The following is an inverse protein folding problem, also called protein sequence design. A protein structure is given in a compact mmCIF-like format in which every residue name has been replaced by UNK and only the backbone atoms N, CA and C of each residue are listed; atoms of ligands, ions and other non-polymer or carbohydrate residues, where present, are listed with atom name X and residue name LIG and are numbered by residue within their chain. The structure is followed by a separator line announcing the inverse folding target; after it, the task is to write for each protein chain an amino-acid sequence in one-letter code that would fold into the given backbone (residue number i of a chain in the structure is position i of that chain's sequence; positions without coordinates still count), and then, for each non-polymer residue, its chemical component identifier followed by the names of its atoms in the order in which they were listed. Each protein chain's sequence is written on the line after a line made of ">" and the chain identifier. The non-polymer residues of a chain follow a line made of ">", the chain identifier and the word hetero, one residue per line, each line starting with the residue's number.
data_IF_860851273934
#
_entry.id   IF_860851273934
#
_cell.length_a   1.000
_cell.length_b   1.000
_cell.length_c   1.000
_cell.angle_alpha   90.00
_cell.angle_beta   90.00
_cell.angle_gamma   90.00
#
_symmetry.space_group_name_H-M   'P 1'
#
loop_
_entity.id
_entity.type
_entity.pdbx_description
1 polymer ?
#
# COMPACT_ATOMS: atom_id res chain seq x y z
N UNK A 1 54.84 -43.86 109.26
CA UNK A 1 55.15 -43.36 107.90
C UNK A 1 55.79 -43.20 106.62
N UNK A 2 56.38 -44.75 106.16
CA UNK A 2 56.15 -45.20 105.09
C UNK A 2 55.51 -45.89 104.52
N UNK A 3 54.57 -46.32 104.70
CA UNK A 3 53.32 -46.65 104.02
C UNK A 3 52.44 -45.62 102.97
N UNK A 4 52.39 -44.85 103.67
CA UNK A 4 51.15 -43.35 103.18
C UNK A 4 52.10 -42.82 101.71
N UNK A 5 53.28 -43.11 101.69
CA UNK A 5 53.86 -42.53 100.65
C UNK A 5 54.19 -43.15 99.15
N UNK A 6 54.03 -44.47 99.71
CA UNK A 6 53.90 -45.60 98.52
C UNK A 6 52.94 -45.13 97.81
N UNK A 7 51.33 -45.25 98.65
CA UNK A 7 49.94 -45.52 98.42
C UNK A 7 50.10 -44.17 96.95
N UNK A 8 50.57 -42.76 97.33
CA UNK A 8 50.35 -41.71 96.92
C UNK A 8 51.29 -41.47 95.47
N UNK A 9 52.58 -42.32 95.48
CA UNK A 9 52.82 -42.20 94.22
C UNK A 9 52.90 -43.35 93.16
N UNK A 10 51.59 -44.44 93.69
CA UNK A 10 51.50 -45.48 92.66
C UNK A 10 50.14 -44.43 92.20
N UNK A 11 48.81 -43.72 93.17
CA UNK A 11 48.13 -42.97 92.34
C UNK A 11 48.64 -41.68 91.47
N UNK A 12 50.15 -41.18 91.39
CA UNK A 12 50.33 -40.36 90.58
C UNK A 12 50.86 -41.16 89.26
N UNK A 13 50.72 -42.36 89.42
CA UNK A 13 51.37 -42.72 87.73
C UNK A 13 49.82 -43.49 87.24
N UNK A 14 48.96 -43.83 87.55
CA UNK A 14 47.41 -43.99 86.99
C UNK A 14 46.61 -42.92 86.33
N UNK A 15 47.23 -41.67 86.59
CA UNK A 15 46.35 -40.61 85.59
C UNK A 15 47.32 -40.33 84.16
N UNK A 16 48.53 -40.70 84.55
CA UNK A 16 49.45 -40.78 82.99
C UNK A 16 48.72 -41.28 81.81
N UNK A 17 47.97 -42.31 82.24
CA UNK A 17 47.70 -43.09 81.04
C UNK A 17 46.57 -42.40 79.94
N UNK A 18 46.10 -41.69 80.45
CA UNK A 18 44.32 -40.80 79.54
C UNK A 18 45.41 -40.24 78.43
N UNK A 19 46.57 -40.12 78.13
CA UNK A 19 46.76 -38.74 77.43
C UNK A 19 47.99 -39.78 76.56
N UNK A 20 48.15 -41.00 76.49
CA UNK A 20 48.18 -41.69 75.21
C UNK A 20 47.26 -42.04 74.49
N UNK A 21 45.88 -41.89 74.49
CA UNK A 21 45.33 -42.22 73.11
C UNK A 21 45.34 -41.77 71.86
N UNK A 22 45.84 -40.13 72.17
CA UNK A 22 45.83 -39.16 71.03
C UNK A 22 46.86 -39.06 70.07
N UNK A 23 48.13 -39.93 70.48
CA UNK A 23 48.95 -40.35 69.89
C UNK A 23 49.13 -42.00 69.34
N UNK A 24 48.08 -42.62 69.57
CA UNK A 24 47.76 -43.76 68.51
C UNK A 24 47.93 -43.82 67.51
N UNK A 25 48.74 -44.94 67.12
CA UNK A 25 48.11 -44.95 65.04
C UNK A 25 46.93 -44.93 64.52
N UNK A 26 46.38 -45.53 65.48
CA UNK A 26 44.84 -45.94 65.33
C UNK A 26 43.77 -44.71 65.31
N UNK A 27 44.16 -43.66 66.25
CA UNK A 27 43.62 -42.95 66.54
C UNK A 27 44.03 -41.33 65.46
N UNK A 28 45.24 -41.29 65.09
CA UNK A 28 45.69 -41.00 63.44
C UNK A 28 44.98 -41.10 62.62
N UNK A 29 44.56 -42.19 62.23
CA UNK A 29 44.55 -42.64 60.62
C UNK A 29 42.97 -42.66 61.38
N UNK A 30 41.75 -42.87 62.02
CA UNK A 30 40.79 -42.38 62.35
C UNK A 30 40.02 -41.12 61.86
N UNK A 31 41.09 -39.59 62.40
CA UNK A 31 41.32 -38.68 62.61
C UNK A 31 41.32 -37.84 61.20
N UNK A 32 42.61 -38.97 60.61
CA UNK A 32 42.91 -38.57 59.14
C UNK A 32 41.45 -39.13 57.93
N UNK A 33 41.05 -40.26 58.48
CA UNK A 33 39.56 -40.73 58.10
C UNK A 33 38.50 -39.74 58.30
N UNK A 34 38.19 -39.34 59.21
CA UNK A 34 37.36 -38.11 59.69
C UNK A 34 37.34 -37.05 59.18
N UNK A 35 38.94 -36.46 58.96
CA UNK A 35 38.90 -35.38 58.67
C UNK A 35 39.05 -35.30 56.36
N UNK A 36 39.13 -36.64 56.30
CA UNK A 36 38.76 -36.71 54.89
C UNK A 36 37.48 -37.16 54.85
N UNK A 37 36.53 -37.58 55.53
CA UNK A 37 35.66 -37.52 55.23
C UNK A 37 34.65 -36.23 55.14
N UNK A 38 35.03 -35.26 56.58
CA UNK A 38 34.38 -34.05 56.34
C UNK A 38 34.86 -33.69 55.22
N UNK A 39 35.97 -33.43 54.99
CA UNK A 39 36.45 -32.61 53.21
C UNK A 39 35.58 -33.17 52.34
N UNK A 40 35.46 -34.43 52.26
CA UNK A 40 35.01 -35.05 50.66
C UNK A 40 33.91 -34.20 50.49
N UNK A 41 32.56 -34.47 52.10
CA UNK A 41 31.61 -34.22 52.58
C UNK A 41 31.22 -32.70 52.20
N UNK A 42 32.48 -31.76 52.45
CA UNK A 42 32.82 -30.14 52.57
C UNK A 42 32.64 -30.09 50.71
N UNK A 43 33.48 -30.89 49.83
CA UNK A 43 33.71 -30.43 48.70
C UNK A 43 31.97 -31.33 47.82
N UNK A 44 31.41 -32.27 48.38
CA UNK A 44 30.34 -32.42 47.94
C UNK A 44 29.01 -31.84 48.38
N UNK A 45 28.93 -31.43 49.19
CA UNK A 45 27.93 -29.91 49.47
C UNK A 45 28.51 -28.78 48.92
N UNK A 46 29.35 -28.41 48.31
CA UNK A 46 29.69 -27.26 47.79
C UNK A 46 29.47 -26.95 46.17
N UNK A 47 29.38 -28.49 45.94
CA UNK A 47 29.58 -29.13 44.01
C UNK A 47 27.86 -28.64 43.64
N UNK A 48 26.81 -29.35 45.03
CA UNK A 48 25.84 -29.41 45.00
C UNK A 48 25.15 -28.17 45.11
N UNK A 49 25.95 -27.27 45.98
CA UNK A 49 25.15 -25.75 45.49
C UNK A 49 25.76 -25.24 44.54
N UNK A 50 26.53 -25.45 43.70
CA UNK A 50 26.84 -24.98 42.81
C UNK A 50 25.63 -25.66 41.27
N UNK A 51 25.52 -26.55 41.35
CA UNK A 51 24.04 -27.56 40.67
C UNK A 51 22.65 -27.05 41.08
N UNK A 52 22.60 -26.11 42.24
CA UNK A 52 21.18 -25.61 42.70
C UNK A 52 21.14 -24.20 42.49
N UNK A 53 22.61 -23.93 41.88
CA UNK A 53 22.83 -22.25 41.42
C UNK A 53 22.18 -22.01 40.12
N UNK A 54 22.84 -23.15 39.34
CA UNK A 54 22.61 -23.30 38.20
C UNK A 54 21.07 -23.53 37.62
N UNK A 55 20.31 -24.51 38.79
CA UNK A 55 19.32 -24.69 38.66
C UNK A 55 17.77 -23.77 38.88
N UNK A 56 18.61 -22.60 39.94
CA UNK A 56 17.85 -21.82 40.13
C UNK A 56 18.01 -20.90 39.01
N UNK A 57 19.15 -20.17 38.36
CA UNK A 57 19.14 -19.85 37.29
C UNK A 57 18.49 -20.13 35.76
N UNK A 58 18.36 -21.63 35.57
CA UNK A 58 17.48 -21.39 34.28
C UNK A 58 16.45 -21.41 35.09
N UNK A 59 15.73 -21.97 36.27
CA UNK A 59 14.21 -21.47 36.31
C UNK A 59 13.39 -19.96 36.56
N UNK A 60 14.71 -19.13 37.28
CA UNK A 60 14.50 -17.56 36.44
C UNK A 60 14.78 -17.55 35.20
N UNK A 61 15.78 -17.50 34.62
CA UNK A 61 15.12 -17.88 32.94
C UNK A 61 14.42 -18.02 32.09
N UNK A 62 14.05 -19.36 32.69
CA UNK A 62 12.47 -19.51 31.74
C UNK A 62 11.27 -19.04 32.41
N UNK A 63 11.43 -18.29 33.74
CA UNK A 63 10.23 -17.38 33.92
C UNK A 63 10.34 -16.17 33.23
N UNK A 64 11.61 -16.14 32.89
CA UNK A 64 11.67 -14.75 32.12
C UNK A 64 11.50 -15.03 30.52
N UNK A 65 11.83 -16.19 30.19
CA UNK A 65 11.39 -16.54 28.41
C UNK A 65 9.88 -16.81 28.43
N UNK A 66 8.91 -16.93 29.63
CA UNK A 66 7.50 -16.67 30.07
C UNK A 66 6.64 -15.48 29.61
N UNK A 67 7.38 -15.03 30.33
CA UNK A 67 7.30 -13.13 30.29
C UNK A 67 7.14 -12.29 29.15
N UNK A 68 8.71 -12.52 28.54
CA UNK A 68 8.71 -12.12 27.19
C UNK A 68 7.90 -12.96 25.87
N UNK A 69 7.68 -14.54 26.16
CA UNK A 69 7.05 -15.15 25.11
C UNK A 69 5.53 -14.39 24.66
N UNK A 70 4.87 -13.99 25.99
CA UNK A 70 3.56 -13.77 26.69
C UNK A 70 3.49 -12.21 25.49
N UNK A 71 4.34 -11.68 25.85
CA UNK A 71 4.93 -9.82 24.98
C UNK A 71 4.87 -10.17 23.62
N UNK A 72 5.49 -11.14 23.28
CA UNK A 72 5.96 -11.32 21.81
C UNK A 72 4.37 -11.78 21.13
N UNK A 73 3.97 -12.73 21.79
CA UNK A 73 2.55 -13.30 20.93
C UNK A 73 1.87 -12.04 21.25
N UNK A 74 1.24 -11.70 22.09
CA UNK A 74 0.28 -10.09 22.55
C UNK A 74 0.84 -8.99 20.94
N UNK A 75 1.64 -9.19 21.05
CA UNK A 75 2.14 -7.76 19.76
C UNK A 75 1.98 -8.89 18.21
N UNK A 76 2.64 -9.90 18.20
CA UNK A 76 2.14 -10.61 16.91
C UNK A 76 0.49 -10.93 16.73
N UNK A 77 0.06 -10.93 17.44
CA UNK A 77 -1.91 -11.16 17.00
C UNK A 77 -2.56 -10.47 16.96
N UNK A 78 -1.52 -8.97 16.30
CA UNK A 78 -2.39 -7.60 15.96
C UNK A 78 -2.58 -8.24 14.47
N UNK A 79 -4.18 -8.02 14.85
CA UNK A 79 -4.47 -8.49 13.28
C UNK A 79 -4.32 -8.14 12.12
N UNK A 80 -3.89 -8.88 11.21
CA UNK A 80 -3.27 -8.34 9.45
C UNK A 80 -2.22 -8.10 9.47
N UNK A 81 -1.26 -8.12 10.77
CA UNK A 81 0.03 -7.61 10.32
C UNK A 81 0.53 -6.25 9.62
N UNK A 82 -0.50 -5.52 9.19
CA UNK A 82 -0.34 -4.69 8.11
C UNK A 82 -0.28 -3.36 9.42
N UNK A 83 -0.45 -3.75 10.42
CA UNK A 83 -0.84 -2.54 11.57
C UNK A 83 0.07 -2.82 12.49
N UNK A 84 1.15 -3.95 12.10
CA UNK A 84 2.62 -3.72 13.08
C UNK A 84 3.78 -2.62 12.19
N UNK A 85 3.75 -1.19 13.01
CA UNK A 85 5.06 -0.79 11.92
C UNK A 85 6.34 -2.10 11.92
N UNK A 86 7.21 -1.74 10.77
CA UNK A 86 8.24 -1.99 10.47
C UNK A 86 9.08 -1.93 11.35
N UNK A 87 9.94 -0.97 12.37
CA UNK A 87 10.37 -0.93 13.24
C UNK A 87 10.23 -1.91 14.33
N UNK A 88 8.66 -2.02 14.81
CA UNK A 88 8.14 -2.69 15.81
C UNK A 88 8.72 -4.80 15.29
N UNK A 89 8.27 -4.90 14.01
CA UNK A 89 8.40 -6.09 13.71
C UNK A 89 10.04 -6.35 13.78
N UNK A 90 10.90 -5.43 13.59
CA UNK A 90 12.35 -5.86 13.60
C UNK A 90 12.53 -6.36 15.05
N UNK A 91 12.15 -5.49 16.27
CA UNK A 91 12.36 -5.42 17.31
C UNK A 91 12.01 -6.93 17.88
N UNK A 92 10.76 -7.73 17.49
CA UNK A 92 10.20 -9.07 17.55
C UNK A 92 11.15 -10.28 16.49
N UNK A 93 11.68 -9.67 15.71
CA UNK A 93 12.73 -10.37 15.18
C UNK A 93 13.89 -10.84 16.31
N UNK A 94 14.38 -9.42 16.89
CA UNK A 94 15.67 -9.46 17.73
C UNK A 94 15.06 -10.32 18.92
N UNK A 95 14.38 -9.79 19.29
CA UNK A 95 13.70 -10.28 21.12
C UNK A 95 13.25 -11.73 20.63
N UNK A 96 12.52 -12.58 19.44
CA UNK A 96 12.51 -13.96 19.21
C UNK A 96 14.12 -14.35 19.41
N UNK A 97 14.65 -13.66 18.67
CA UNK A 97 16.30 -14.39 18.25
C UNK A 97 17.21 -14.26 19.79
N UNK A 98 16.86 -13.42 20.71
CA UNK A 98 17.64 -13.37 22.06
C UNK A 98 17.02 -14.21 23.08
N UNK A 99 15.52 -14.76 22.80
CA UNK A 99 14.62 -15.93 23.59
C UNK A 99 15.56 -17.17 22.87
N UNK A 100 15.70 -17.13 22.01
CA UNK A 100 15.87 -18.93 20.82
C UNK A 100 17.56 -19.05 21.47
N UNK A 101 18.42 -17.59 21.61
CA UNK A 101 19.78 -17.82 22.35
C UNK A 101 19.61 -18.58 23.82
N UNK A 102 19.37 -17.88 24.53
CA UNK A 102 18.41 -18.31 26.13
C UNK A 102 18.34 -19.49 26.04
N UNK A 103 17.20 -20.13 25.29
CA UNK A 103 16.92 -21.27 25.73
C UNK A 103 17.74 -22.41 24.68
N UNK A 104 18.58 -22.17 24.05
CA UNK A 104 19.98 -23.07 23.63
C UNK A 104 20.79 -22.82 24.64
N UNK A 105 21.07 -22.01 25.69
CA UNK A 105 22.57 -21.70 26.87
C UNK A 105 21.75 -22.64 27.85
N UNK A 106 20.64 -22.65 27.99
CA UNK A 106 19.93 -23.22 29.25
C UNK A 106 19.37 -24.89 29.03
N UNK A 107 19.35 -24.73 27.97
CA UNK A 107 19.20 -26.36 27.45
C UNK A 107 20.22 -27.40 27.60
N UNK A 108 21.65 -26.46 27.43
CA UNK A 108 23.33 -26.86 27.53
C UNK A 108 23.89 -27.08 28.68
N UNK A 109 23.10 -26.06 29.56
CA UNK A 109 23.68 -25.94 31.49
C UNK A 109 22.58 -27.17 31.87
N UNK A 110 21.36 -27.34 31.59
CA UNK A 110 20.86 -28.75 31.86
C UNK A 110 21.27 -30.07 31.17
N UNK A 111 21.63 -29.76 30.18
CA UNK A 111 22.20 -31.51 29.74
C UNK A 111 23.88 -31.81 30.35
N UNK A 112 24.60 -29.95 30.90
CA UNK A 112 25.80 -30.47 31.74
C UNK A 112 25.31 -31.03 33.19
N UNK A 113 24.00 -30.40 33.79
CA UNK A 113 23.81 -31.16 35.00
C UNK A 113 23.07 -32.63 34.58
N UNK A 114 22.86 -32.99 33.87
CA UNK A 114 22.29 -34.32 33.44
C UNK A 114 23.32 -35.64 33.59
N UNK A 115 24.31 -34.66 33.12
CA UNK A 115 25.50 -35.63 32.77
C UNK A 115 26.50 -35.96 33.84
N UNK A 116 26.07 -34.91 35.01
CA UNK A 116 26.72 -35.01 36.25
C UNK A 116 26.46 -36.64 37.37
N UNK A 117 27.34 -37.27 37.06
CA UNK A 117 26.87 -38.42 38.09
C UNK A 117 27.18 -38.49 39.51
N UNK A 118 27.77 -36.55 40.19
CA UNK A 118 27.76 -36.77 41.47
C UNK A 118 26.05 -36.64 41.96
N UNK A 119 25.27 -36.02 40.84
CA UNK A 119 23.96 -35.58 40.94
C UNK A 119 22.74 -36.91 40.92
N UNK A 120 22.70 -37.45 42.11
CA UNK A 120 21.84 -38.66 42.01
C UNK A 120 20.35 -38.79 42.83
N UNK A 121 19.98 -37.40 43.03
CA UNK A 121 18.82 -37.08 43.76
C UNK A 121 17.69 -37.57 42.43
N UNK A 122 16.79 -38.64 42.65
CA UNK A 122 15.67 -38.57 41.61
C UNK A 122 14.34 -37.66 41.71
N UNK A 123 14.26 -36.91 42.41
CA UNK A 123 13.76 -35.30 42.80
C UNK A 123 14.30 -34.31 41.94
N UNK A 124 15.91 -34.49 42.07
CA UNK A 124 16.18 -33.20 41.34
C UNK A 124 16.41 -33.82 39.72
N UNK A 125 16.84 -34.70 39.48
CA UNK A 125 16.43 -35.59 37.94
C UNK A 125 15.34 -35.07 37.02
N UNK A 126 14.09 -35.45 37.70
CA UNK A 126 12.69 -34.81 37.82
C UNK A 126 12.50 -33.79 37.27
N UNK A 127 12.96 -32.60 37.94
CA UNK A 127 13.32 -31.16 37.97
C UNK A 127 14.16 -31.11 36.49
N UNK A 128 15.38 -31.25 36.26
CA UNK A 128 15.69 -31.30 35.31
C UNK A 128 14.93 -31.70 33.95
N UNK A 129 14.22 -33.08 33.27
CA UNK A 129 13.20 -33.52 32.78
C UNK A 129 11.91 -32.57 32.59
N UNK A 130 11.87 -32.24 33.67
CA UNK A 130 10.41 -30.84 33.52
C UNK A 130 10.97 -29.94 32.76
N UNK A 131 12.34 -29.44 33.48
CA UNK A 131 12.91 -28.03 32.45
C UNK A 131 13.27 -28.13 31.38
N UNK A 132 13.63 -28.99 30.89
CA UNK A 132 14.22 -29.82 29.46
C UNK A 132 12.48 -29.72 28.60
N UNK A 133 11.92 -30.77 29.18
CA UNK A 133 10.65 -30.45 28.09
C UNK A 133 10.07 -29.29 27.76
N UNK A 134 9.50 -28.03 29.17
CA UNK A 134 9.47 -27.13 29.12
C UNK A 134 10.27 -26.23 28.16
N UNK A 135 11.43 -26.18 28.23
CA UNK A 135 12.61 -25.48 26.96
C UNK A 135 12.12 -26.08 25.61
N UNK A 136 11.96 -26.67 25.66
CA UNK A 136 11.68 -27.92 24.23
C UNK A 136 10.39 -27.20 23.31
N UNK A 137 9.27 -27.17 24.37
CA UNK A 137 8.25 -26.38 24.32
C UNK A 137 8.73 -25.04 23.51
N UNK A 138 9.35 -24.44 24.11
CA UNK A 138 9.56 -23.00 24.19
C UNK A 138 10.23 -22.90 22.57
N UNK A 139 11.39 -23.93 22.74
CA UNK A 139 11.95 -23.81 21.32
C UNK A 139 10.95 -23.56 20.15
N UNK A 140 10.15 -24.95 20.29
CA UNK A 140 9.15 -24.87 18.65
C UNK A 140 8.41 -24.10 18.89
N UNK A 141 7.72 -23.03 20.10
CA UNK A 141 6.94 -22.19 19.64
C UNK A 141 7.32 -20.91 19.09
N UNK A 142 8.52 -20.87 19.89
CA UNK A 142 9.20 -19.52 19.22
C UNK A 142 10.06 -19.84 17.83
N UNK A 143 10.38 -20.87 17.39
CA UNK A 143 10.67 -21.13 15.61
C UNK A 143 9.12 -21.11 15.15
N UNK A 144 7.87 -21.71 15.13
CA UNK A 144 7.05 -21.39 14.82
C UNK A 144 6.36 -19.97 14.52
N UNK A 145 6.46 -19.29 15.32
CA UNK A 145 6.51 -17.69 16.00
C UNK A 145 7.40 -17.13 14.79
N UNK A 146 8.46 -17.28 14.88
CA UNK A 146 9.51 -16.17 13.48
C UNK A 146 9.63 -17.17 12.35
N UNK A 147 8.94 -18.24 11.98
CA UNK A 147 8.45 -18.51 10.64
C UNK A 147 7.04 -18.09 9.97
N UNK A 148 5.99 -17.56 10.96
CA UNK A 148 5.28 -16.80 10.64
C UNK A 148 5.06 -15.70 10.52
N UNK A 149 6.46 -15.05 11.20
CA UNK A 149 6.27 -13.72 10.81
C UNK A 149 6.88 -13.17 9.66
N UNK A 150 8.26 -14.31 9.40
CA UNK A 150 8.92 -14.12 8.41
C UNK A 150 7.87 -14.60 7.18
N UNK A 151 7.04 -14.96 6.92
CA UNK A 151 5.77 -15.67 6.10
C UNK A 151 5.07 -14.00 6.09
N UNK A 152 4.64 -14.06 7.34
CA UNK A 152 3.71 -12.03 7.08
C UNK A 152 4.61 -11.49 6.38
N UNK A 153 5.83 -10.74 6.70
CA UNK A 153 6.92 -9.93 6.13
C UNK A 153 7.14 -10.41 4.62
N UNK A 154 7.02 -11.63 4.12
CA UNK A 154 6.92 -11.26 2.74
C UNK A 154 5.72 -10.94 1.95
N UNK A 155 4.58 -11.77 2.25
CA UNK A 155 3.09 -11.04 2.37
C UNK A 155 3.42 -9.44 2.44
N UNK A 156 3.55 -9.01 3.20
CA UNK A 156 3.48 -7.44 3.52
C UNK A 156 4.36 -6.83 1.97
N UNK A 157 5.08 -7.56 2.34
CA UNK A 157 6.35 -6.68 0.82
C UNK A 157 5.66 -7.02 -0.32
N UNK A 158 5.15 -8.15 -1.08
CA UNK A 158 4.32 -8.28 -1.99
C UNK A 158 3.09 -7.74 -2.29
N UNK A 159 2.17 -7.66 -1.08
CA UNK A 159 1.23 -6.28 -1.21
C UNK A 159 1.69 -4.77 -1.31
N UNK A 160 2.99 -4.63 -1.01
CA UNK A 160 3.46 -3.40 -0.76
C UNK A 160 4.19 -2.84 -1.93
N UNK A 161 4.58 -3.71 -3.07
CA UNK A 161 4.87 -3.61 -4.51
C UNK A 161 3.64 -4.22 -5.62
N UNK A 162 2.63 -4.76 -5.05
CA UNK A 162 1.04 -4.87 -5.81
C UNK A 162 0.56 -3.16 -5.25
N UNK A 163 0.24 -3.05 -3.97
CA UNK A 163 -0.16 -1.09 -3.69
C UNK A 163 0.69 -0.34 -4.92
N UNK A 164 1.39 -0.32 -5.38
CA UNK A 164 2.43 0.63 -6.06
C UNK A 164 2.20 0.26 -6.96
N UNK A 165 1.94 -0.69 -7.99
CA UNK A 165 1.85 -1.10 -8.85
C UNK A 165 0.60 -0.73 -9.52
N UNK A 166 -0.54 -1.12 -8.80
CA UNK A 166 -1.76 -0.05 -9.18
C UNK A 166 -2.16 1.61 -8.66
N UNK A 167 -1.31 1.89 -7.94
CA UNK A 167 -1.28 3.46 -8.01
C UNK A 167 -0.75 3.82 -9.29
N UNK A 168 0.24 3.02 -9.70
CA UNK A 168 1.00 3.75 -11.19
C UNK A 168 -0.30 3.84 -11.99
N UNK A 169 -0.79 2.72 -12.52
CA UNK A 169 -1.70 2.42 -13.10
C UNK A 169 -2.98 3.33 -12.91
N UNK A 170 -3.90 3.22 -11.63
CA UNK A 170 -4.40 4.49 -11.54
C UNK A 170 -4.27 5.55 -12.03
N UNK A 171 -2.91 6.60 -11.62
CA UNK A 171 -2.32 7.62 -11.90
C UNK A 171 -2.25 7.39 -13.77
N UNK A 172 -2.11 6.60 -14.60
CA UNK A 172 -1.96 6.49 -15.92
C UNK A 172 -3.57 6.59 -16.72
N UNK A 173 -4.37 5.94 -15.76
CA UNK A 173 -5.57 5.87 -16.14
C UNK A 173 -6.45 7.12 -15.85
N UNK A 174 -5.75 7.99 -15.01
CA UNK A 174 -6.39 9.30 -14.57
C UNK A 174 -5.94 10.50 -16.01
N UNK A 175 -5.05 9.66 -16.19
CA UNK A 175 -4.59 11.05 -17.25
C UNK A 175 -4.94 11.01 -18.79
N UNK A 176 -5.06 9.52 -19.14
CA UNK A 176 -5.44 9.19 -20.36
C UNK A 176 -7.27 9.08 -20.47
N UNK A 177 -7.76 8.99 -19.75
CA UNK A 177 -9.07 9.75 -19.23
C UNK A 177 -9.44 11.07 -19.36
N UNK A 178 -8.19 11.65 -18.38
CA UNK A 178 -8.26 13.30 -18.95
C UNK A 178 -7.92 13.84 -20.29
N UNK A 179 -6.94 12.80 -21.14
CA UNK A 179 -6.75 12.96 -22.65
C UNK A 179 -7.89 13.32 -23.39
N UNK A 180 -8.40 11.41 -22.75
CA UNK A 180 -9.87 11.38 -24.07
C UNK A 180 -11.04 12.43 -23.76
N UNK A 181 -11.34 12.30 -22.54
CA UNK A 181 -12.11 13.35 -22.26
C UNK A 181 -12.08 15.01 -23.24
N UNK A 182 -10.84 15.80 -23.03
CA UNK A 182 -10.31 16.74 -23.75
C UNK A 182 -10.56 16.81 -25.06
N UNK A 183 -9.90 15.65 -25.70
CA UNK A 183 -9.94 14.97 -27.34
C UNK A 183 -11.50 14.99 -28.09
N UNK A 184 -12.50 14.38 -27.22
CA UNK A 184 -13.70 14.53 -27.19
C UNK A 184 -14.48 15.68 -27.26
N UNK A 185 -14.44 16.94 -26.12
CA UNK A 185 -14.86 17.93 -26.41
C UNK A 185 -14.17 18.72 -27.42
N UNK A 186 -12.69 18.42 -28.11
CA UNK A 186 -12.44 19.60 -28.77
C UNK A 186 -13.42 18.60 -30.23
N UNK A 187 -13.27 17.17 -30.66
CA UNK A 187 -14.20 16.70 -32.15
C UNK A 187 -14.99 17.07 -31.56
N UNK A 188 -16.24 17.17 -30.94
CA UNK A 188 -17.29 17.77 -30.57
C UNK A 188 -17.61 19.23 -31.14
N UNK A 189 -16.86 20.00 -30.45
CA UNK A 189 -16.18 21.31 -31.15
C UNK A 189 -16.65 21.80 -32.75
N UNK A 190 -15.38 20.99 -33.12
CA UNK A 190 -15.25 20.61 -34.80
C UNK A 190 -15.99 20.11 -35.60
N UNK A 191 -17.15 19.15 -35.03
CA UNK A 191 -18.44 18.41 -36.08
C UNK A 191 -19.24 19.44 -35.68
N UNK A 192 -19.55 20.15 -34.65
CA UNK A 192 -20.67 21.33 -34.28
C UNK A 192 -20.21 22.64 -35.29
N UNK A 193 -18.78 23.24 -35.49
CA UNK A 193 -18.23 23.52 -36.49
C UNK A 193 -18.36 23.75 -37.70
N UNK A 194 -18.43 22.08 -38.50
CA UNK A 194 -18.33 22.12 -39.80
C UNK A 194 -20.13 21.72 -40.38
N UNK A 195 -20.56 21.63 -39.37
CA UNK A 195 -22.26 21.19 -39.68
C UNK A 195 -22.90 22.46 -39.80
N UNK A 196 -22.53 23.44 -38.87
CA UNK A 196 -22.48 24.48 -39.28
C UNK A 196 -21.70 25.37 -40.84
N UNK A 197 -21.06 24.95 -41.01
CA UNK A 197 -19.85 25.18 -42.40
C UNK A 197 -20.99 24.61 -43.19
N UNK A 198 -21.07 23.37 -43.54
CA UNK A 198 -21.71 22.48 -44.32
C UNK A 198 -23.05 23.39 -44.87
N UNK A 199 -24.16 23.42 -43.90
CA UNK A 199 -25.19 23.83 -43.64
C UNK A 199 -25.57 25.71 -44.07
N UNK A 200 -24.32 26.04 -43.89
CA UNK A 200 -24.28 27.69 -44.12
C UNK A 200 -24.76 28.03 -45.43
N UNK A 201 -25.74 29.03 -45.85
CA UNK A 201 -26.11 29.53 -46.69
C UNK A 201 -26.13 31.02 -46.78
N UNK A 202 -26.26 31.36 -47.78
CA UNK A 202 -25.92 33.15 -47.51
C UNK A 202 -27.13 33.85 -48.56
N UNK A 203 -27.65 35.05 -48.03
CA UNK A 203 -28.65 35.96 -49.10
C UNK A 203 -28.79 37.01 -49.08
N UNK A 204 -28.81 37.87 -49.79
CA UNK A 204 -28.72 39.32 -49.82
C UNK A 204 -30.24 40.01 -50.84
N UNK A 205 -31.15 40.81 -50.42
CA UNK A 205 -32.17 41.19 -50.44
C UNK A 205 -31.77 42.88 -50.47
N UNK A 206 -31.68 43.47 -51.89
CA UNK A 206 -31.16 44.71 -51.76
C UNK A 206 -31.87 45.31 -53.11
N UNK A 207 -31.89 46.86 -53.25
CA UNK A 207 -32.17 47.29 -54.25
C UNK A 207 -30.92 47.29 -55.34
N UNK A 208 -31.47 47.60 -56.41
CA UNK A 208 -30.02 47.26 -57.74
C UNK A 208 -28.92 48.58 -57.52
N UNK A 209 -29.56 49.36 -56.82
CA UNK A 209 -27.81 50.34 -56.07
C UNK A 209 -27.45 49.52 -55.22
N UNK A 210 -28.00 49.39 -54.23
CA UNK A 210 -27.27 48.86 -53.23
C UNK A 210 -26.54 47.74 -53.07
N UNK A 211 -26.91 47.06 -54.50
CA UNK A 211 -26.05 45.52 -54.91
C UNK A 211 -24.92 45.57 -55.71
N UNK A 212 -25.39 47.22 -56.38
CA UNK A 212 -23.91 47.24 -56.75
C UNK A 212 -22.44 48.26 -55.99
N UNK A 213 -23.27 48.85 -55.00
CA UNK A 213 -22.42 49.51 -54.03
C UNK A 213 -21.73 48.54 -53.43
N UNK A 214 -22.51 47.14 -53.09
CA UNK A 214 -22.15 46.28 -51.86
C UNK A 214 -21.15 45.19 -53.31
N UNK A 215 -21.01 45.34 -54.01
CA UNK A 215 -20.07 44.58 -54.98
C UNK A 215 -20.84 43.03 -55.55
N UNK A 216 -22.13 42.93 -55.02
CA UNK A 216 -22.68 41.83 -55.10
C UNK A 216 -23.01 41.66 -57.30
N UNK A 217 -23.58 42.86 -57.32
CA UNK A 217 -23.46 42.50 -58.71
C UNK A 217 -22.75 43.75 -59.77
N UNK A 218 -22.28 43.49 -61.19
CA UNK A 218 -21.93 44.41 -62.24
C UNK A 218 -22.63 45.46 -62.65
N UNK A 219 -22.36 46.87 -62.24
CA UNK A 219 -23.14 47.73 -63.23
C UNK A 219 -23.08 47.41 -64.03
N UNK A 220 -23.73 47.17 -65.00
CA UNK A 220 -24.37 46.77 -66.23
C UNK A 220 -24.65 48.33 -66.98
N UNK A 221 -23.89 48.24 -68.82
CA UNK A 221 -24.06 49.03 -69.50
C UNK A 221 -25.41 49.04 -70.65
N UNK A 222 -24.88 49.72 -71.47
CA UNK A 222 -26.38 50.16 -72.50
C UNK A 222 -26.40 48.65 -73.70
N UNK A 223 -24.67 47.82 -73.13
CA UNK A 223 -24.72 46.69 -74.00
C UNK A 223 -24.83 45.37 -73.02
N UNK A 224 -24.14 45.56 -71.80
CA UNK A 224 -23.77 44.39 -71.13
C UNK A 224 -24.66 44.18 -69.89
N UNK A 225 -25.28 43.12 -69.99
CA UNK A 225 -26.00 42.56 -68.50
C UNK A 225 -25.60 42.57 -67.32
N UNK A 226 -26.08 42.84 -66.29
CA UNK A 226 -25.64 42.67 -65.13
C UNK A 226 -25.20 41.37 -64.43
N UNK A 227 -23.86 40.72 -63.65
CA UNK A 227 -23.94 39.57 -63.73
C UNK A 227 -23.81 39.63 -62.14
N UNK A 228 -23.97 38.47 -61.41
CA UNK A 228 -23.40 38.40 -59.93
C UNK A 228 -22.08 38.09 -59.69
N UNK A 229 -21.53 39.09 -58.98
CA UNK A 229 -20.26 38.55 -58.78
C UNK A 229 -20.26 37.81 -57.11
N UNK A 230 -19.68 36.98 -56.94
CA UNK A 230 -19.43 36.01 -55.70
C UNK A 230 -17.71 36.62 -54.76
N UNK A 231 -17.41 37.09 -55.56
CA UNK A 231 -15.99 37.91 -54.82
C UNK A 231 -16.40 39.08 -53.69
N UNK A 232 -18.03 39.45 -53.91
CA UNK A 232 -17.95 40.37 -52.83
C UNK A 232 -17.48 39.63 -51.94
N UNK A 233 -17.83 40.90 -50.71
CA UNK A 233 -17.20 40.69 -48.88
C UNK A 233 -18.56 39.53 -48.47
N UNK A 234 -18.10 38.45 -48.02
CA UNK A 234 -19.64 38.23 -47.17
C UNK A 234 -20.08 38.85 -46.54
N UNK A 235 -19.89 39.57 -45.66
CA UNK A 235 -20.06 41.05 -44.59
C UNK A 235 -21.39 41.83 -44.96
N UNK A 236 -22.00 41.62 -46.49
CA UNK A 236 -23.12 42.05 -47.50
C UNK A 236 -24.23 40.88 -47.28
N UNK A 237 -23.81 39.54 -46.96
CA UNK A 237 -24.91 38.84 -47.09
C UNK A 237 -25.48 38.39 -45.66
N UNK A 238 -26.51 38.06 -45.30
CA UNK A 238 -27.26 37.18 -43.95
C UNK A 238 -26.73 35.79 -44.41
N UNK A 239 -26.26 35.30 -43.70
CA UNK A 239 -25.97 33.83 -43.16
C UNK A 239 -26.81 33.09 -42.13
N UNK A 240 -27.61 32.16 -42.76
CA UNK A 240 -28.90 31.24 -42.55
C UNK A 240 -28.50 29.78 -42.55
N UNK A 241 -28.63 28.78 -41.62
CA UNK A 241 -28.92 27.33 -42.36
C UNK A 241 -29.64 27.20 -42.79
N UNK A 242 -29.54 26.47 -44.26
CA UNK A 242 -30.15 26.03 -45.23
C UNK A 242 -31.27 24.55 -44.98
N UNK A 243 -31.16 24.44 -44.05
CA UNK A 243 -32.62 23.56 -42.84
C UNK A 243 -33.18 24.02 -42.61
N UNK A 244 -33.06 25.09 -41.64
CA UNK A 244 -34.20 25.98 -41.33
C UNK A 244 -34.71 27.20 -42.53
N UNK A 245 -34.27 27.22 -43.22
CA UNK A 245 -35.03 28.45 -44.11
C UNK A 245 -36.15 27.66 -45.03
N UNK A 246 -37.77 27.56 -44.81
CA UNK A 246 -38.80 27.72 -45.88
C UNK A 246 -39.07 28.83 -46.73
N UNK A 247 -38.69 30.04 -46.02
CA UNK A 247 -39.33 31.20 -46.79
C UNK A 247 -38.70 32.47 -46.64
N UNK A 248 -38.53 33.22 -47.34
CA UNK A 248 -37.46 34.32 -47.09
C UNK A 248 -38.77 35.36 -47.92
N UNK A 249 -39.04 36.30 -46.64
CA UNK A 249 -39.91 37.73 -47.33
C UNK A 249 -38.79 39.02 -47.69
N UNK A 250 -38.97 39.36 -48.99
CA UNK A 250 -38.43 40.25 -49.80
C UNK A 250 -38.58 41.87 -49.17
N UNK A 251 -39.82 41.89 -48.36
CA UNK A 251 -39.94 43.44 -47.90
C UNK A 251 -40.22 44.45 -49.14
N UNK A 252 -40.72 43.69 -50.17
CA UNK A 252 -41.10 44.77 -51.45
C UNK A 252 -42.14 44.05 -52.09
N UNK A 253 -42.62 45.43 -52.88
CA UNK A 253 -43.61 44.68 -53.89
C UNK A 253 -43.60 43.86 -54.92
N UNK A 254 -42.29 44.19 -55.49
CA UNK A 254 -41.26 43.45 -56.73
C UNK A 254 -40.31 42.89 -56.48
N UNK A 255 -39.72 42.13 -56.35
CA UNK A 255 -38.80 41.40 -56.12
C UNK A 255 -38.26 40.30 -57.59
N UNK A 256 -36.79 40.41 -57.85
CA UNK A 256 -36.44 39.30 -58.76
C UNK A 256 -35.26 38.99 -58.71
N UNK A 257 -34.98 37.45 -58.04
CA UNK A 257 -33.76 36.71 -57.92
C UNK A 257 -33.48 36.58 -59.19
N UNK A 258 -31.69 36.90 -59.06
CA UNK A 258 -30.83 36.90 -59.76
C UNK A 258 -29.65 36.22 -59.83
N UNK A 259 -29.49 35.21 -58.45
CA UNK A 259 -28.91 33.77 -58.61
C UNK A 259 -29.53 32.57 -58.93
N UNK A 260 -28.33 31.90 -59.33
CA UNK A 260 -29.56 30.69 -60.20
C UNK A 260 -29.84 29.45 -59.00
N UNK A 261 -30.89 29.29 -59.48
CA UNK A 261 -32.18 27.90 -58.05
C UNK A 261 -32.93 27.23 -59.20
N UNK A 262 -32.90 25.97 -58.97
CA UNK A 262 -33.91 25.18 -60.21
C UNK A 262 -35.32 26.16 -59.49
N UNK A 263 -36.10 25.90 -61.04
CA UNK A 263 -37.53 26.58 -60.87
C UNK A 263 -38.25 26.14 -60.06
N UNK A 264 -38.46 24.46 -59.77
CA UNK A 264 -39.06 23.61 -59.42
C UNK A 264 -38.52 23.65 -57.56
N UNK A 265 -37.56 24.40 -57.04
CA UNK A 265 -37.27 24.19 -55.56
C UNK A 265 -37.73 25.62 -55.11
N UNK A 266 -38.34 26.30 -55.47
CA UNK A 266 -38.91 27.67 -54.90
C UNK A 266 -40.36 28.18 -55.85
N UNK A 267 -40.81 28.80 -54.58
CA UNK A 267 -41.94 29.80 -55.53
C UNK A 267 -42.25 31.57 -55.22
N UNK A 268 -42.61 32.37 -55.63
CA UNK A 268 -42.58 33.80 -55.39
C UNK A 268 -44.34 34.19 -55.15
N UNK A 269 -44.40 34.22 -54.04
CA UNK A 269 -45.89 34.25 -53.38
C UNK A 269 -46.42 35.80 -53.12
N UNK A 270 -47.24 36.27 -53.41
CA UNK A 270 -47.41 37.87 -52.84
C UNK A 270 -48.59 37.72 -51.79
N UNK A 271 -47.98 38.23 -50.37
CA UNK A 271 -48.98 38.10 -49.41
C UNK A 271 -49.01 39.43 -48.81
N UNK A 272 -49.92 39.86 -48.80
CA UNK A 272 -49.84 41.51 -47.87
C UNK A 272 -49.25 42.52 -48.67
N UNK A 273 -49.06 42.37 -49.89
CA UNK A 273 -48.61 42.68 -51.18
C UNK A 273 -46.70 43.07 -51.00
N UNK A 274 -46.08 41.91 -50.45
CA UNK A 274 -44.78 41.62 -50.47
C UNK A 274 -44.93 40.14 -51.09
N UNK A 275 -43.99 40.12 -51.80
CA UNK A 275 -43.49 38.97 -52.15
C UNK A 275 -42.62 38.39 -51.23
N UNK A 276 -42.77 37.04 -50.97
CA UNK A 276 -42.12 35.94 -50.64
C UNK A 276 -42.07 34.73 -51.03
N UNK A 277 -40.54 34.61 -50.85
CA UNK A 277 -39.50 33.27 -51.59
C UNK A 277 -39.79 31.97 -50.84
N UNK A 278 -41.04 31.30 -51.19
CA UNK A 278 -41.35 30.15 -50.57
C UNK A 278 -40.26 28.87 -50.96
N UNK A 279 -39.39 28.25 -50.37
CA UNK A 279 -38.50 27.58 -50.52
C UNK A 279 -39.45 25.99 -50.01
N UNK A 280 -39.42 25.59 -51.35
CA UNK A 280 -40.50 23.76 -51.13
C UNK A 280 -39.14 22.68 -51.20
N UNK A 281 -38.15 22.89 -51.66
CA UNK A 281 -36.74 22.07 -51.79
C UNK A 281 -35.57 22.60 -51.31
N UNK A 282 -35.27 22.75 -50.30
CA UNK A 282 -33.88 23.81 -49.67
C UNK A 282 -32.87 22.93 -50.40
N UNK A 283 -32.56 21.45 -50.39
CA UNK A 283 -31.27 21.10 -50.66
C UNK A 283 -31.08 20.98 -52.03
N UNK A 284 -32.55 21.12 -53.00
CA UNK A 284 -32.30 21.61 -54.46
C UNK A 284 -32.34 22.75 -54.91
N UNK A 285 -32.79 23.72 -54.15
CA UNK A 285 -32.49 25.14 -54.02
C UNK A 285 -31.31 25.73 -53.83
N UNK A 286 -30.46 24.99 -52.79
CA UNK A 286 -29.08 25.48 -52.27
C UNK A 286 -27.94 24.71 -53.85
N UNK A 287 -28.56 23.72 -54.26
CA UNK A 287 -27.15 22.93 -54.79
C UNK A 287 -26.70 23.54 -55.87
N UNK A 288 -27.04 24.42 -56.43
CA UNK A 288 -26.26 24.95 -57.91
C UNK A 288 -25.37 26.41 -57.02
N UNK A 289 -25.86 27.19 -56.11
CA UNK A 289 -24.89 27.46 -55.67
C UNK A 289 -25.73 27.99 -53.86
N UNK A 290 -24.79 28.34 -52.87
CA UNK A 290 -25.01 28.53 -51.54
C UNK A 290 -25.68 29.98 -51.38
N UNK A 291 -25.81 31.07 -52.49
CA UNK A 291 -26.00 32.49 -52.75
C UNK A 291 -27.13 32.45 -53.15
N UNK A 292 -27.86 33.33 -52.53
CA UNK A 292 -29.23 34.20 -53.11
C UNK A 292 -28.95 35.21 -53.17
N UNK A 293 -29.38 35.88 -54.29
CA UNK A 293 -29.10 36.99 -54.25
C UNK A 293 -30.62 37.90 -55.03
N UNK A 294 -31.52 38.79 -54.44
CA UNK A 294 -32.61 39.34 -54.49
C UNK A 294 -32.69 40.93 -54.92
N UNK A 295 -33.14 41.38 -56.39
CA UNK A 295 -33.05 42.48 -56.76
C UNK A 295 -34.80 43.30 -56.31
N UNK A 296 -34.33 43.61 -55.45
CA UNK A 296 -36.24 44.64 -54.81
C UNK A 296 -36.07 46.04 -56.46
N UNK A 297 -37.86 46.35 -56.28
CA UNK A 297 -37.80 47.46 -56.60
C UNK A 297 -39.00 48.22 -56.42
#
# INVERSE_FOLDING_TARGET
>A
MKRIFIVLVSALFAVSFISCVENSGKYKALRAQLDSLQQEHGIQSGELDEAFAILNEVEQGLQSIRESENIITVQAQSRDGLDVPAESREQIKNDMQAISDAIRQYQAQIEQLKKDNRIQSAQFRKRLDALSAELRQKSELIESLTAQLNEKDAQLAVKTEQIASLDLVVSNLKEEVATLNKSSDELKKKVAEQDRELYSVYYIIASKADLIDAGVITKGGLFKSSKVSYESEKNSFVTIDSREITSINTNAKKAKVLSVHPADSYLLEKINDEIIISISDPARFWEQTKYLVVQTN
#
